data_IF_005036704750
#
_entry.id   IF_005036704750
#
_cell.length_a   1.000
_cell.length_b   1.000
_cell.length_c   1.000
_cell.angle_alpha   90.00
_cell.angle_beta   90.00
_cell.angle_gamma   90.00
#
_symmetry.space_group_name_H-M   'P 1'
#
loop_
_entity.id
_entity.type
_entity.pdbx_description
1 polymer ?
#
# COMPACT_ATOMS: atom_id res chain seq x y z
N UNK A 1 11.02 -17.58 4.80
CA UNK A 1 9.84 -16.49 4.63
C UNK A 1 8.60 -16.46 4.16
N UNK A 2 7.91 -15.19 4.15
CA UNK A 2 6.82 -15.17 3.58
C UNK A 2 7.25 -14.09 2.34
N UNK A 3 6.48 -14.32 0.99
CA UNK A 3 7.07 -12.97 -0.13
C UNK A 3 5.41 -12.92 -0.76
N UNK A 4 4.95 -11.66 -0.95
CA UNK A 4 3.79 -11.85 -1.84
C UNK A 4 4.05 -11.10 -3.22
N UNK A 5 3.48 -11.32 -4.07
CA UNK A 5 3.60 -11.16 -5.39
C UNK A 5 1.93 -10.53 -6.11
N UNK A 6 2.57 -9.68 -6.50
CA UNK A 6 1.09 -8.70 -7.46
C UNK A 6 1.22 -8.51 -8.63
N UNK A 7 -0.34 -8.71 -9.22
CA UNK A 7 -0.35 -8.64 -10.36
C UNK A 7 -0.97 -7.35 -11.05
N UNK A 8 -0.83 -7.30 -12.54
CA UNK A 8 -1.20 -5.97 -13.17
C UNK A 8 -2.49 -6.61 -13.25
N UNK A 9 -2.89 -7.92 -13.33
CA UNK A 9 -4.24 -8.07 -13.89
C UNK A 9 -5.08 -8.28 -12.47
N UNK A 10 -4.66 -8.34 -11.32
CA UNK A 10 -5.61 -7.33 -10.10
C UNK A 10 -4.83 -9.04 -9.23
N UNK A 11 -4.28 -10.02 -9.27
CA UNK A 11 -3.88 -11.18 -8.93
C UNK A 11 -2.80 -10.53 -7.79
N UNK A 12 -2.88 -11.18 -6.79
CA UNK A 12 -2.18 -11.72 -5.44
C UNK A 12 -1.89 -12.59 -5.49
N UNK A 13 -0.73 -13.21 -5.04
CA UNK A 13 -0.15 -14.23 -5.02
C UNK A 13 0.87 -14.49 -3.70
N UNK A 14 0.19 -15.09 -2.81
CA UNK A 14 0.88 -15.38 -1.51
C UNK A 14 2.37 -16.80 -1.62
N UNK A 15 3.25 -16.42 -0.90
CA UNK A 15 4.30 -17.69 -1.11
C UNK A 15 5.53 -17.69 -0.03
N UNK A 16 5.45 -18.57 0.40
CA UNK A 16 6.34 -19.36 1.66
C UNK A 16 7.58 -19.81 0.30
N UNK A 17 8.63 -18.86 0.97
CA UNK A 17 10.24 -19.16 0.43
C UNK A 17 11.11 -20.00 1.50
N UNK A 18 11.35 -21.18 1.07
CA UNK A 18 12.46 -22.22 1.80
C UNK A 18 13.18 -22.16 1.09
N UNK A 19 14.78 -21.06 2.44
CA UNK A 19 15.74 -20.57 1.98
C UNK A 19 16.70 -22.57 1.33
N UNK A 20 16.75 -23.51 2.06
CA UNK A 20 17.14 -24.30 2.66
C UNK A 20 16.96 -24.93 1.05
N UNK A 21 16.03 -24.62 0.10
CA UNK A 21 16.13 -25.64 -1.12
C UNK A 21 15.26 -25.03 -1.97
N UNK A 22 15.42 -23.49 -2.04
CA UNK A 22 15.79 -22.27 -3.08
C UNK A 22 13.78 -22.24 -3.56
N UNK A 23 13.03 -22.60 -3.17
CA UNK A 23 12.06 -23.13 -3.86
C UNK A 23 10.84 -22.00 -3.26
N UNK A 24 9.80 -21.98 -3.95
CA UNK A 24 8.63 -20.70 -4.10
C UNK A 24 7.64 -21.88 -3.59
N UNK A 25 7.00 -22.00 -2.72
CA UNK A 25 5.81 -22.61 -1.73
C UNK A 25 4.40 -21.79 -2.40
N UNK A 26 3.39 -21.62 -3.07
CA UNK A 26 1.84 -20.97 -3.36
C UNK A 26 1.35 -21.63 -2.40
N UNK A 27 0.84 -20.57 -1.71
CA UNK A 27 0.13 -20.61 0.31
C UNK A 27 -1.67 -20.44 -0.51
N UNK A 28 -1.65 -19.42 -0.94
CA UNK A 28 -2.87 -18.74 -1.40
C UNK A 28 -2.70 -17.98 -3.06
N UNK A 29 -3.86 -17.69 -3.47
CA UNK A 29 -3.53 -16.87 -4.63
C UNK A 29 -5.40 -15.72 -4.18
N UNK A 30 -5.51 -14.41 -4.31
CA UNK A 30 -6.10 -13.58 -4.26
C UNK A 30 -6.55 -12.84 -5.67
N UNK A 31 -7.96 -11.99 -5.91
CA UNK A 31 -8.30 -11.73 -7.37
C UNK A 31 -8.88 -10.51 -6.63
N UNK A 32 -8.16 -9.50 -7.21
CA UNK A 32 -9.01 -8.19 -6.90
C UNK A 32 -9.48 -7.53 -8.63
N UNK A 33 -10.87 -6.68 -8.47
CA UNK A 33 -11.75 -6.79 -9.10
C UNK A 33 -10.70 -5.66 -10.97
N UNK A 34 -9.77 -5.33 -10.63
CA UNK A 34 -9.07 -4.41 -11.27
C UNK A 34 -7.66 -4.52 -10.94
N UNK A 35 -6.51 -3.71 -12.20
CA UNK A 35 -5.19 -4.14 -11.88
C UNK A 35 -4.65 -3.60 -10.51
N UNK A 36 -4.11 -4.03 -9.63
CA UNK A 36 -3.13 -3.61 -8.81
C UNK A 36 -2.39 -2.91 -9.47
N UNK A 37 -2.05 -1.74 -8.57
CA UNK A 37 -0.92 -0.89 -8.29
C UNK A 37 0.05 -0.68 -7.10
N UNK A 38 0.42 -1.32 -6.25
CA UNK A 38 1.13 -1.39 -5.38
C UNK A 38 0.58 -2.11 -4.35
N UNK A 39 1.23 -3.17 -3.57
CA UNK A 39 1.82 -3.55 -2.12
C UNK A 39 2.92 -3.35 -1.10
N UNK A 40 2.42 -3.07 -0.28
CA UNK A 40 3.33 -3.34 0.84
C UNK A 40 2.66 -4.32 2.28
N UNK A 41 3.73 -5.01 2.74
CA UNK A 41 3.56 -5.41 4.04
C UNK A 41 3.92 -4.37 5.12
N UNK A 42 2.74 -4.43 6.24
CA UNK A 42 2.53 -3.56 7.42
C UNK A 42 4.37 -4.13 8.25
N UNK A 43 4.97 -3.16 9.35
CA UNK A 43 6.41 -3.37 10.17
C UNK A 43 6.26 -4.14 10.64
N UNK A 44 5.21 -4.87 10.85
CA UNK A 44 5.03 -6.06 11.70
C UNK A 44 5.11 -7.44 10.97
N UNK A 45 4.77 -7.48 9.40
CA UNK A 45 4.98 -8.14 8.55
C UNK A 45 3.51 -8.97 8.95
N UNK A 46 2.20 -8.93 9.72
CA UNK A 46 1.07 -9.26 9.55
C UNK A 46 -0.10 -9.02 9.20
N UNK A 47 0.01 -7.71 8.62
CA UNK A 47 -0.65 -6.98 7.64
C UNK A 47 -0.09 -7.20 6.10
N UNK A 48 -0.90 -7.32 4.95
CA UNK A 48 -0.47 -7.29 3.85
C UNK A 48 -1.64 -5.62 3.18
N UNK A 49 -0.78 -4.76 2.73
CA UNK A 49 -1.85 -3.46 1.85
C UNK A 49 -1.37 -3.69 0.54
N UNK A 50 -2.59 -3.33 -0.22
CA UNK A 50 -2.92 -3.85 -1.58
C UNK A 50 -3.88 -2.10 -1.93
N UNK A 51 -2.68 -1.24 -3.08
CA UNK A 51 -3.77 -0.52 -4.04
C UNK A 51 -4.12 -1.14 -5.00
N UNK A 52 -5.32 -0.78 -5.86
CA UNK A 52 -5.63 -0.58 -7.16
C UNK A 52 -6.24 0.35 -7.73
N UNK A 53 -6.00 0.36 -9.06
CA UNK A 53 -6.63 1.31 -9.95
C UNK A 53 -8.08 1.52 -9.68
N UNK A 54 -8.51 0.75 -9.35
CA UNK A 54 -10.13 1.33 -9.39
C UNK A 54 -10.71 1.58 -7.94
N UNK A 55 -9.18 2.45 -7.55
CA UNK A 55 -9.46 2.98 -6.16
C UNK A 55 -9.47 2.02 -5.32
N UNK A 56 -9.69 1.37 -4.54
CA UNK A 56 -9.69 0.34 -3.24
C UNK A 56 -8.23 0.13 -2.91
N UNK A 57 -8.06 0.35 -1.70
CA UNK A 57 -7.01 0.05 -0.49
C UNK A 57 -7.71 -1.57 0.33
N UNK A 58 -6.78 -2.23 -0.06
CA UNK A 58 -7.38 -3.55 0.48
C UNK A 58 -6.63 -3.39 1.64
N UNK A 59 -6.79 -4.37 2.68
CA UNK A 59 -6.25 -5.06 3.71
C UNK A 59 -5.88 -6.43 3.67
N UNK A 60 -5.16 -7.01 3.56
CA UNK A 60 -5.27 -8.90 4.22
C UNK A 60 -4.62 -9.08 5.50
N UNK A 61 -5.03 -9.86 6.24
CA UNK A 61 -4.33 -10.53 7.31
C UNK A 61 -3.72 -11.62 6.43
N UNK A 62 -1.77 -11.82 7.00
CA UNK A 62 -0.72 -12.28 6.08
C UNK A 62 -1.22 -14.33 6.88
N UNK A 63 -1.34 -14.17 7.73
CA UNK A 63 -1.59 -15.66 8.37
C UNK A 63 -2.68 -16.20 7.75
N UNK A 64 -3.90 -15.76 7.81
CA UNK A 64 -4.79 -16.73 6.91
C UNK A 64 -5.01 -16.14 5.62
N UNK A 65 -4.07 -15.59 5.44
CA UNK A 65 -4.38 -14.85 3.54
C UNK A 65 -5.90 -14.69 3.15
N UNK A 66 -6.53 -13.96 3.90
CA UNK A 66 -7.82 -13.12 4.23
C UNK A 66 -7.40 -11.83 3.99
N UNK A 67 -8.67 -11.24 3.21
CA UNK A 67 -8.96 -10.20 3.33
C UNK A 67 -9.97 -9.77 4.10
N UNK A 68 -9.40 -9.04 5.23
CA UNK A 68 -9.63 -8.39 6.53
C UNK A 68 -10.45 -6.79 6.37
N UNK A 69 -9.91 -6.26 5.28
CA UNK A 69 -10.45 -4.97 5.67
C UNK A 69 -10.50 -3.95 3.33
N UNK A 70 -11.42 -3.64 3.02
CA UNK A 70 -11.50 -2.74 1.83
C UNK A 70 -12.01 -1.25 1.47
N UNK A 71 -11.24 -0.68 1.76
CA UNK A 71 -12.25 0.89 1.48
C UNK A 71 -11.85 1.44 -0.27
N UNK A 72 -13.15 1.41 -0.14
CA UNK A 72 -13.57 1.80 -1.91
C UNK A 72 -13.52 3.20 -1.75
N UNK A 73 -12.70 3.67 -2.88
CA UNK A 73 -12.95 5.17 -3.16
C UNK A 73 -11.53 5.69 -1.80
N UNK A 74 -10.67 5.03 -1.92
CA UNK A 74 -9.45 5.44 -1.36
C UNK A 74 -9.01 6.68 -1.53
N UNK A 75 -9.28 7.26 -2.62
CA UNK A 75 -8.53 8.71 -3.68
C UNK A 75 -9.41 8.70 -4.66
N UNK A 76 -9.68 10.17 -5.07
CA UNK A 76 -10.36 10.63 -6.01
C UNK A 76 -9.90 10.14 -7.25
N UNK A 77 -8.23 10.58 -7.44
CA UNK A 77 -7.46 10.21 -8.55
C UNK A 77 -7.56 8.37 -8.54
N UNK A 78 -6.82 7.57 -9.35
CA UNK A 78 -6.11 6.60 -9.17
C UNK A 78 -5.10 6.11 -8.39
N UNK A 79 -5.15 5.49 -7.25
CA UNK A 79 -3.98 5.34 -6.54
C UNK A 79 -2.51 4.79 -7.24
N UNK A 80 -1.27 5.40 -7.06
CA UNK A 80 -0.22 4.95 -8.01
C UNK A 80 1.03 4.74 -6.97
N UNK A 81 0.97 4.81 -6.04
CA UNK A 81 2.04 4.76 -4.96
C UNK A 81 1.17 4.09 -3.41
N UNK A 82 2.06 3.52 -2.85
CA UNK A 82 1.88 2.97 -1.32
C UNK A 82 2.92 2.93 -0.55
N UNK A 83 3.30 3.57 0.60
CA UNK A 83 4.38 3.20 1.89
C UNK A 83 3.99 2.72 3.01
N UNK A 84 4.97 2.06 3.63
CA UNK A 84 4.52 1.85 5.08
C UNK A 84 5.12 3.10 5.84
N UNK A 85 4.60 3.82 7.13
CA UNK A 85 4.99 4.99 7.82
C UNK A 85 5.77 3.83 9.26
N UNK A 86 6.65 4.73 9.63
CA UNK A 86 7.35 3.69 11.16
C UNK A 86 6.54 3.82 11.68
N UNK A 87 6.59 3.01 12.73
CA UNK A 87 5.53 2.99 14.26
C UNK A 87 5.40 4.40 15.25
N UNK A 88 7.03 4.91 14.97
CA UNK A 88 7.70 6.23 15.19
C UNK A 88 6.51 7.19 15.04
N UNK A 89 5.42 7.41 13.45
CA UNK A 89 4.66 8.07 13.52
C UNK A 89 3.78 8.60 14.33
N UNK A 90 3.78 9.97 14.80
CA UNK A 90 3.68 10.71 15.78
C UNK A 90 2.07 10.71 15.94
N UNK A 91 1.16 10.38 14.97
CA UNK A 91 -0.16 10.06 14.49
C UNK A 91 -0.40 8.65 14.85
N UNK A 92 0.06 7.73 14.83
CA UNK A 92 -0.35 5.96 14.71
C UNK A 92 -0.69 6.04 13.01
N UNK A 93 -0.58 6.54 11.73
CA UNK A 93 -0.49 6.59 10.39
C UNK A 93 0.50 5.04 10.62
N UNK A 94 0.06 4.16 9.31
CA UNK A 94 0.70 2.77 9.44
C UNK A 94 0.92 3.02 7.69
N UNK A 95 0.37 3.89 7.08
CA UNK A 95 0.52 3.86 5.85
C UNK A 95 0.39 5.26 5.10
N UNK A 96 1.24 5.74 3.53
CA UNK A 96 0.24 6.71 2.99
C UNK A 96 0.44 6.07 1.97
N UNK A 97 -0.67 6.36 0.87
CA UNK A 97 -0.89 6.26 -0.44
C UNK A 97 -0.75 8.23 -1.19
N UNK A 98 -0.17 7.57 -2.54
CA UNK A 98 -0.62 8.95 -3.44
C UNK A 98 -1.33 8.40 -4.60
N UNK A 99 -1.77 9.33 -5.58
CA UNK A 99 -2.51 9.08 -6.70
C UNK A 99 -1.85 10.17 -7.87
N UNK A 100 -2.97 9.94 -9.01
CA UNK A 100 -2.32 10.64 -10.43
C UNK A 100 -2.59 12.24 -10.18
N UNK A 101 -3.48 12.74 -9.30
CA UNK A 101 -3.38 14.07 -9.11
C UNK A 101 -2.64 14.82 -7.91
N UNK A 102 -1.96 14.15 -7.54
CA UNK A 102 -0.72 14.60 -6.55
C UNK A 102 -1.68 14.52 -5.01
N UNK A 103 -2.45 13.84 -4.85
CA UNK A 103 -2.77 13.98 -3.60
C UNK A 103 -2.33 13.07 -3.25
N UNK A 104 -1.34 12.89 -1.84
CA UNK A 104 -1.11 12.22 -1.13
C UNK A 104 -2.41 12.16 0.59
N UNK A 105 -2.88 10.58 0.87
CA UNK A 105 -3.61 10.28 1.70
C UNK A 105 -2.69 9.60 2.79
N UNK A 106 -2.86 9.77 4.40
CA UNK A 106 -2.34 8.49 5.51
C UNK A 106 -3.52 8.36 6.06
N UNK A 107 -2.86 6.78 6.44
CA UNK A 107 -4.34 5.81 7.17
C UNK A 107 -3.89 5.11 8.39
N UNK A 108 -4.75 5.34 9.04
CA UNK A 108 -4.86 3.90 10.17
C UNK A 108 -5.35 3.50 10.28
N UNK A 109 -5.30 2.01 9.88
CA UNK A 109 -6.24 0.69 9.41
C UNK A 109 -6.64 0.27 10.66
N UNK A 110 -6.69 0.80 11.63
CA UNK A 110 -6.52 0.11 12.94
C UNK A 110 -8.33 0.75 13.30
N UNK A 111 -8.78 1.48 13.47
CA UNK A 111 -10.19 2.71 13.64
C UNK A 111 -10.90 2.54 12.31
N UNK A 112 -12.35 2.42 12.91
CA UNK A 112 -13.56 2.83 12.13
C UNK A 112 -13.41 3.90 10.67
N UNK A 113 -13.00 5.11 11.33
CA UNK A 113 -12.52 5.94 10.31
C UNK A 113 -11.12 6.33 9.95
N UNK A 114 -10.54 5.27 8.71
CA UNK A 114 -9.16 5.50 8.51
C UNK A 114 -8.48 6.39 8.22
N UNK A 115 -8.93 7.29 7.49
CA UNK A 115 -8.04 8.47 7.05
C UNK A 115 -7.68 9.56 7.74
N UNK A 116 -6.81 9.52 8.02
CA UNK A 116 -5.88 10.70 9.25
C UNK A 116 -5.41 12.14 8.41
N UNK A 117 -5.02 12.03 7.23
CA UNK A 117 -4.37 13.44 7.16
C UNK A 117 -4.65 13.25 5.36
N UNK A 118 -5.02 14.25 4.27
CA UNK A 118 -4.95 14.29 3.29
C UNK A 118 -3.74 16.05 2.70
N UNK A 119 -2.78 15.47 1.76
CA UNK A 119 -2.03 16.63 1.01
C UNK A 119 -2.16 16.75 0.20
N UNK A 120 -2.10 17.86 -0.80
CA UNK A 120 -1.85 18.33 -2.23
C UNK A 120 -1.17 19.45 -2.55
N UNK A 121 0.18 19.05 -2.25
CA UNK A 121 0.68 20.29 -2.92
C UNK A 121 1.85 19.81 -3.84
N UNK A 122 1.34 18.55 -4.28
CA UNK A 122 1.88 17.95 -5.57
C UNK A 122 0.83 18.31 -6.79
N UNK A 123 0.91 18.58 -7.99
CA UNK A 123 0.45 18.78 -9.11
C UNK A 123 0.13 17.86 -10.32
N UNK A 124 1.16 16.96 -9.88
CA UNK A 124 0.87 15.41 -11.21
C UNK A 124 0.97 14.28 -10.19
N UNK A 125 1.14 13.28 -11.02
CA UNK A 125 0.96 12.06 -10.21
C UNK A 125 1.91 11.31 -9.31
N UNK A 126 1.87 11.28 -7.79
CA UNK A 126 2.44 10.47 -7.09
C UNK A 126 3.29 9.25 -7.44
N UNK A 127 5.03 9.51 -7.82
CA UNK A 127 5.25 8.12 -8.91
C UNK A 127 5.55 6.88 -7.18
N UNK A 128 5.93 7.65 -6.26
CA UNK A 128 6.72 7.02 -5.07
C UNK A 128 7.20 7.79 -3.89
N UNK A 129 7.39 7.24 -2.55
CA UNK A 129 7.52 7.52 -1.59
C UNK A 129 9.03 7.17 -0.92
N UNK A 130 9.76 7.55 -0.35
CA UNK A 130 10.58 7.36 0.35
C UNK A 130 10.68 7.64 2.04
N UNK A 131 10.78 7.10 3.34
CA UNK A 131 10.06 7.65 4.68
C UNK A 131 11.92 7.50 5.49
N UNK A 132 11.90 8.79 5.94
CA UNK A 132 12.87 8.85 7.06
C UNK A 132 12.24 9.45 8.07
N UNK A 133 12.47 8.89 9.39
CA UNK A 133 12.16 9.54 10.67
C UNK A 133 10.33 9.53 10.65
N UNK A 134 10.40 10.82 10.57
CA UNK A 134 9.07 11.48 10.76
C UNK A 134 8.88 12.27 9.75
N UNK A 135 9.70 12.25 8.44
CA UNK A 135 9.62 12.76 7.10
C UNK A 135 8.91 12.00 6.22
N UNK A 136 7.87 12.25 5.15
CA UNK A 136 7.71 11.92 4.08
C UNK A 136 7.74 12.04 2.71
N UNK A 137 9.05 11.57 2.29
CA UNK A 137 9.21 12.09 0.42
C UNK A 137 8.51 11.99 -0.37
N UNK A 138 7.57 12.45 -1.20
CA UNK A 138 6.98 12.16 -2.21
C UNK A 138 7.54 12.55 -3.99
N UNK A 139 7.53 11.78 -4.67
CA UNK A 139 8.05 12.05 -5.85
C UNK A 139 6.73 12.37 -6.64
N UNK A 140 6.93 13.45 -7.77
CA UNK A 140 5.83 13.56 -9.12
C UNK A 140 6.40 13.55 -10.05
N UNK A 141 5.22 13.46 -10.90
CA UNK A 141 5.87 13.62 -12.71
C UNK A 141 6.14 14.86 -13.08
N UNK A 142 5.85 15.95 -12.44
CA UNK A 142 5.73 17.01 -12.67
C UNK A 142 7.80 17.65 -12.76
N UNK A 143 8.35 16.43 -11.73
CA UNK A 143 9.76 16.30 -11.50
C UNK A 143 10.03 17.61 -10.21
N UNK A 144 8.72 17.32 -9.37
CA UNK A 144 8.90 18.14 -8.01
C UNK A 144 8.61 16.74 -7.25
N UNK A 145 9.89 17.04 -5.70
CA UNK A 145 9.81 16.35 -4.67
C UNK A 145 8.44 16.78 -3.55
N UNK A 146 7.88 16.63 -3.16
CA UNK A 146 7.20 17.10 -1.49
C UNK A 146 7.44 16.45 -0.71
N UNK A 147 7.14 16.92 0.41
CA UNK A 147 7.83 16.62 2.00
C UNK A 147 6.41 16.53 2.60
#
# INVERSE_FOLDING_TARGET
DRVAIGFIDGSIGFYTFDVSNDELKIVAAKKLRSALRDIVFSCSGEELYAICKNKALCVYDVESNMRIRCIRKCHEGKPNALCTLPSSSTKGQQIATGDENGQIRTWDLRVADPQVSTFKDLEDTVNDFAVSENTLLAASSDGTLGS
#
